data_IF_768164207207
#
_entry.id   IF_768164207207
#
_cell.length_a   1.000
_cell.length_b   1.000
_cell.length_c   1.000
_cell.angle_alpha   90.00
_cell.angle_beta   90.00
_cell.angle_gamma   90.00
#
_symmetry.space_group_name_H-M   'P 1'
#
loop_
_entity.id
_entity.type
_entity.pdbx_description
1 polymer ?
#
# COMPACT_ATOMS: atom_id res chain seq x y z
N UNK A 1 -8.50 -18.95 -2.62
CA UNK A 1 -8.22 -17.57 -1.32
C UNK A 1 -9.72 -17.32 -0.67
N UNK A 2 -9.78 -16.47 -0.52
CA UNK A 2 -11.38 -15.92 -0.55
C UNK A 2 -12.25 -14.46 -1.00
N UNK A 3 -12.98 -14.39 -1.76
CA UNK A 3 -13.60 -12.75 -2.42
C UNK A 3 -15.15 -12.82 -1.45
N UNK A 4 -14.93 -11.50 -1.30
CA UNK A 4 -16.12 -10.77 -0.60
C UNK A 4 -16.46 -9.18 -0.85
N UNK A 5 -17.54 -9.11 -0.19
CA UNK A 5 -17.77 -7.51 -0.78
C UNK A 5 -16.86 -6.39 -0.47
N UNK A 6 -16.89 -5.61 -1.46
CA UNK A 6 -16.49 -4.44 -1.04
C UNK A 6 -16.60 -3.44 0.35
N UNK A 7 -15.89 -3.64 1.19
CA UNK A 7 -16.20 -3.05 2.41
C UNK A 7 -16.39 -1.23 2.32
N UNK A 8 -15.72 -0.89 1.61
CA UNK A 8 -15.77 0.86 1.88
C UNK A 8 -17.00 0.75 0.52
N UNK A 9 -16.93 0.53 -0.47
CA UNK A 9 -18.39 0.26 -1.62
C UNK A 9 -19.50 0.40 -0.82
N UNK A 10 -19.67 -0.99 0.15
CA UNK A 10 -20.94 -1.19 0.57
C UNK A 10 -21.31 -0.29 1.99
N UNK A 11 -19.99 0.22 2.21
CA UNK A 11 -20.21 0.96 3.10
C UNK A 11 -21.04 2.51 2.39
N UNK A 12 -20.86 2.77 1.56
CA UNK A 12 -21.39 4.14 0.66
C UNK A 12 -22.57 3.60 -0.22
N UNK A 13 -22.58 2.44 0.12
CA UNK A 13 -24.43 1.63 -0.37
C UNK A 13 -25.17 2.26 0.27
N UNK A 14 -24.51 2.02 1.76
CA UNK A 14 -26.01 2.25 2.80
C UNK A 14 -26.01 3.76 2.94
N UNK A 15 -24.91 4.71 2.08
CA UNK A 15 -25.24 5.97 2.09
C UNK A 15 -25.57 6.51 1.36
N UNK A 16 -26.32 5.87 -0.03
CA UNK A 16 -26.83 6.17 -1.52
C UNK A 16 -25.62 7.12 -2.28
N UNK A 17 -24.40 6.54 -1.68
CA UNK A 17 -23.52 7.79 -2.64
C UNK A 17 -22.17 6.13 -3.32
N UNK A 18 -22.71 4.92 -3.55
CA UNK A 18 -21.61 3.70 -4.08
C UNK A 18 -21.41 4.59 -5.27
N UNK A 19 -20.06 3.90 -5.53
CA UNK A 19 -19.81 3.71 -7.50
C UNK A 19 -20.32 2.48 -7.86
N UNK A 20 -20.54 2.82 -9.49
CA UNK A 20 -21.01 2.01 -10.11
C UNK A 20 -20.23 0.02 -10.32
N UNK A 21 -18.98 0.16 -9.59
CA UNK A 21 -17.43 -0.55 -9.88
C UNK A 21 -18.03 -1.73 -8.96
N UNK A 22 -17.49 -3.25 -9.38
CA UNK A 22 -18.08 -4.44 -9.16
C UNK A 22 -17.73 -4.65 -7.50
N UNK A 23 -18.95 -4.97 -6.89
CA UNK A 23 -19.22 -5.19 -5.35
C UNK A 23 -18.31 -6.52 -5.04
N UNK A 24 -18.28 -7.51 -5.45
CA UNK A 24 -18.08 -9.14 -4.73
C UNK A 24 -16.38 -9.10 -5.87
N UNK A 25 -15.49 -7.87 -5.17
CA UNK A 25 -13.78 -7.82 -5.43
C UNK A 25 -13.07 -7.71 -4.78
N UNK A 26 -12.97 -7.96 -3.62
CA UNK A 26 -12.14 -7.63 -2.12
C UNK A 26 -11.59 -9.38 -2.30
N UNK A 27 -10.70 -9.47 -2.01
CA UNK A 27 -9.71 -10.41 -2.14
C UNK A 27 -8.93 -10.72 -0.66
N UNK A 28 -9.27 -11.88 -0.22
CA UNK A 28 -8.49 -12.15 1.45
C UNK A 28 -7.75 -13.56 0.46
N UNK A 29 -6.52 -13.75 1.46
CA UNK A 29 -5.57 -14.84 1.02
C UNK A 29 -5.48 -14.80 3.04
N UNK A 30 -4.29 -16.21 2.79
CA UNK A 30 -3.55 -16.64 4.02
C UNK A 30 -4.83 -16.98 5.32
N UNK A 31 -4.54 -16.85 6.41
CA UNK A 31 -5.26 -17.36 7.61
C UNK A 31 -6.59 -16.21 7.62
N UNK A 32 -5.89 -15.12 7.21
CA UNK A 32 -7.16 -13.88 6.82
C UNK A 32 -8.44 -14.62 6.20
N UNK A 33 -7.87 -15.17 5.10
CA UNK A 33 -9.20 -15.68 3.98
C UNK A 33 -9.69 -17.46 4.94
N UNK A 34 -8.83 -17.64 5.54
CA UNK A 34 -9.57 -19.27 5.71
C UNK A 34 -10.35 -18.85 7.05
N UNK A 35 -10.61 -18.05 7.55
CA UNK A 35 -11.30 -17.32 8.93
C UNK A 35 -12.58 -16.81 8.24
N UNK A 36 -12.21 -15.95 7.50
CA UNK A 36 -13.45 -15.01 6.78
C UNK A 36 -14.62 -16.23 5.90
N UNK A 37 -13.43 -17.07 5.17
CA UNK A 37 -14.55 -18.23 4.26
C UNK A 37 -15.55 -18.60 5.69
N UNK A 38 -15.01 -19.28 6.86
CA UNK A 38 -15.26 -20.38 7.68
C UNK A 38 -16.72 -19.86 8.51
N UNK A 39 -16.59 -18.27 8.45
CA UNK A 39 -17.75 -17.43 8.85
C UNK A 39 -18.62 -17.06 8.16
N UNK A 40 -18.54 -17.64 6.62
CA UNK A 40 -19.76 -16.96 5.71
C UNK A 40 -18.98 -15.82 5.60
N UNK A 41 -18.36 -15.02 5.49
CA UNK A 41 -18.00 -13.45 4.95
C UNK A 41 -17.75 -13.29 3.79
N UNK A 42 -16.97 -14.16 3.32
CA UNK A 42 -16.28 -14.69 1.93
C UNK A 42 -16.15 -15.90 1.41
N UNK A 43 -16.40 -16.02 0.02
CA UNK A 43 -16.60 -17.30 -1.01
C UNK A 43 -15.38 -17.92 -0.88
N UNK A 44 -14.48 -19.04 -1.37
CA UNK A 44 -13.59 -19.56 -1.16
C UNK A 44 -14.09 -19.77 -3.00
N UNK A 45 -12.64 -19.20 -3.63
CA UNK A 45 -12.51 -18.64 -5.11
C UNK A 45 -11.21 -19.70 -5.40
N UNK A 46 -10.69 -20.11 -6.60
CA UNK A 46 -9.57 -20.61 -6.97
C UNK A 46 -8.68 -19.29 -7.86
N UNK A 47 -8.04 -19.79 -8.33
CA UNK A 47 -6.92 -19.07 -8.78
C UNK A 47 -7.47 -18.15 -9.92
N UNK A 48 -7.62 -18.99 -11.18
CA UNK A 48 -8.20 -18.54 -12.19
C UNK A 48 -9.66 -17.30 -12.23
N UNK A 49 -10.31 -17.42 -11.30
CA UNK A 49 -11.08 -16.37 -11.10
C UNK A 49 -10.96 -15.04 -10.07
N UNK A 50 -9.56 -16.04 -9.06
CA UNK A 50 -9.12 -14.68 -9.16
C UNK A 50 -8.27 -13.50 -9.89
N UNK A 51 -7.86 -14.39 -11.20
CA UNK A 51 -7.33 -13.67 -12.02
C UNK A 51 -8.30 -12.91 -12.82
N UNK A 52 -9.34 -12.99 -13.18
CA UNK A 52 -10.86 -12.41 -14.00
C UNK A 52 -10.84 -11.86 -13.28
N UNK A 53 -11.40 -11.43 -11.78
CA UNK A 53 -11.44 -10.89 -10.76
C UNK A 53 -10.73 -8.97 -10.61
N UNK A 54 -9.42 -9.81 -11.05
CA UNK A 54 -8.28 -8.50 -11.17
C UNK A 54 -8.29 -7.56 -12.45
N UNK A 55 -8.76 -8.54 -13.91
CA UNK A 55 -9.00 -8.00 -15.27
C UNK A 55 -10.49 -7.03 -14.96
N UNK A 56 -11.12 -7.46 -14.54
CA UNK A 56 -12.24 -6.62 -14.22
C UNK A 56 -11.98 -5.79 -13.33
N UNK A 57 -11.25 -5.77 -12.31
CA UNK A 57 -10.62 -4.41 -11.45
C UNK A 57 -10.08 -3.56 -12.31
N UNK A 58 -9.09 -4.05 -13.59
CA UNK A 58 -8.46 -3.52 -14.28
C UNK A 58 -9.66 -2.00 -15.42
N UNK A 59 -10.28 -3.23 -15.87
CA UNK A 59 -11.04 -2.34 -16.41
C UNK A 59 -11.70 -1.24 -15.93
N UNK A 60 -12.22 -1.00 -14.40
CA UNK A 60 -13.13 -0.57 -14.06
C UNK A 60 -11.78 0.41 -13.74
N UNK A 61 -10.50 0.59 -13.85
CA UNK A 61 -9.63 1.41 -13.64
C UNK A 61 -9.54 1.52 -11.87
N UNK A 62 -9.68 0.28 -11.26
CA UNK A 62 -9.58 0.28 -9.87
C UNK A 62 -7.93 0.36 -9.44
N UNK A 63 -7.39 0.60 -8.48
CA UNK A 63 -5.98 0.16 -8.20
C UNK A 63 -6.41 -0.66 -7.12
N UNK A 64 -5.40 -1.84 -7.23
CA UNK A 64 -4.98 -2.63 -6.51
C UNK A 64 -3.92 -2.57 -5.39
N UNK A 65 -4.60 -2.26 -4.53
CA UNK A 65 -3.82 -1.81 -3.27
C UNK A 65 -4.08 -3.51 -2.40
N UNK A 66 -2.71 -3.74 -1.80
CA UNK A 66 -2.73 -4.85 -0.96
C UNK A 66 -1.55 -4.83 0.17
N UNK A 67 -2.04 -5.58 1.23
CA UNK A 67 -0.98 -5.23 2.26
C UNK A 67 0.37 -5.53 2.24
N UNK A 68 1.59 -4.67 2.74
CA UNK A 68 2.76 -3.92 1.77
C UNK A 68 3.71 -4.76 2.52
N UNK A 69 3.55 -6.26 2.05
CA UNK A 69 4.37 -7.44 2.71
C UNK A 69 5.08 -8.67 1.61
N UNK A 70 6.16 -8.98 1.74
CA UNK A 70 6.21 -9.68 0.29
C UNK A 70 5.58 -11.25 0.55
N UNK A 71 5.81 -11.96 1.76
CA UNK A 71 5.10 -12.99 1.78
C UNK A 71 3.91 -13.32 2.65
N UNK A 72 2.69 -14.03 2.49
CA UNK A 72 1.56 -14.74 3.13
C UNK A 72 1.05 -12.96 3.24
N UNK A 73 0.70 -12.69 2.33
CA UNK A 73 -0.35 -11.28 2.05
C UNK A 73 -1.42 -11.72 2.65
N UNK A 74 -2.14 -10.65 3.54
CA UNK A 74 -3.56 -10.70 4.05
C UNK A 74 -4.76 -10.36 2.76
N UNK A 75 -4.85 -9.65 2.12
CA UNK A 75 -5.33 -8.92 1.44
C UNK A 75 -4.41 -7.99 0.04
N UNK A 76 -5.74 -8.16 -1.01
CA UNK A 76 -5.72 -7.34 -2.23
C UNK A 76 -7.18 -6.67 -2.20
N UNK A 77 -7.27 -4.99 -2.26
CA UNK A 77 -7.80 -4.66 -2.26
C UNK A 77 -8.21 -4.16 -3.65
N UNK A 78 -9.50 -3.78 -4.23
CA UNK A 78 -9.65 -3.08 -5.64
C UNK A 78 -10.07 -1.58 -5.78
N UNK A 79 -9.20 -0.77 -5.30
CA UNK A 79 -9.88 0.32 -4.85
C UNK A 79 -10.20 1.90 -5.69
N UNK A 80 -11.49 2.00 -5.37
CA UNK A 80 -11.60 3.34 -6.19
C UNK A 80 -11.58 4.93 -5.38
N UNK A 81 -11.42 5.79 -6.48
CA UNK A 81 -10.78 7.30 -5.55
C UNK A 81 -12.19 7.43 -4.89
N UNK A 82 -13.19 7.53 -4.91
CA UNK A 82 -14.54 7.62 -4.39
C UNK A 82 -14.73 7.17 -3.50
N UNK A 83 -15.11 5.81 -3.09
CA UNK A 83 -15.48 5.47 -1.91
C UNK A 83 -14.57 4.71 -1.17
N UNK A 84 -13.27 4.06 -1.85
CA UNK A 84 -12.18 4.06 -0.68
C UNK A 84 -11.84 4.75 0.47
N UNK A 85 -11.85 4.52 1.35
CA UNK A 85 -11.45 5.12 2.67
C UNK A 85 -9.62 5.30 2.64
N UNK A 86 -8.75 4.44 2.49
CA UNK A 86 -7.15 4.97 2.01
C UNK A 86 -6.98 5.44 0.69
N UNK A 87 -7.76 5.92 -0.38
CA UNK A 87 -7.85 6.39 -1.60
C UNK A 87 -8.23 7.95 -0.98
N UNK A 88 -9.50 8.11 0.30
CA UNK A 88 -9.43 8.99 0.88
C UNK A 88 -8.87 9.59 1.51
N UNK A 89 -8.10 8.61 2.48
CA UNK A 89 -6.91 9.35 3.14
C UNK A 89 -5.88 9.84 2.52
N UNK A 90 -5.27 8.96 1.17
CA UNK A 90 -4.33 9.18 0.70
C UNK A 90 -4.26 10.60 -0.16
N UNK A 91 -5.56 11.24 -0.55
CA UNK A 91 -5.79 12.67 -1.03
C UNK A 91 -5.80 13.30 0.56
N UNK A 92 -6.41 13.13 1.44
CA UNK A 92 -6.69 14.69 2.51
C UNK A 92 -5.41 14.89 3.45
N UNK A 93 -4.38 13.29 3.09
CA UNK A 93 -3.18 13.49 4.44
C UNK A 93 -1.96 13.28 3.81
N UNK A 94 -1.78 13.66 2.65
CA UNK A 94 -0.82 12.90 1.72
C UNK A 94 0.71 13.51 2.59
N UNK A 95 0.83 14.54 3.11
CA UNK A 95 1.88 15.14 4.25
C UNK A 95 2.21 13.91 5.23
N UNK A 96 1.32 13.14 5.81
CA UNK A 96 1.85 12.29 7.06
C UNK A 96 1.86 10.95 6.14
N UNK A 97 1.91 10.61 4.74
CA UNK A 97 2.56 9.18 3.91
C UNK A 97 1.47 8.00 4.37
N UNK A 98 -0.12 8.50 4.52
CA UNK A 98 -0.70 7.17 5.35
C UNK A 98 -0.58 5.67 4.33
N UNK A 99 -0.10 5.93 3.15
CA UNK A 99 -0.51 4.73 2.35
C UNK A 99 0.74 4.56 1.95
N UNK A 100 1.30 3.35 1.15
CA UNK A 100 2.97 3.11 1.10
C UNK A 100 2.87 3.16 -0.48
N UNK A 101 3.62 3.59 -1.19
CA UNK A 101 3.90 4.18 -2.07
C UNK A 101 4.84 2.76 -3.05
N UNK A 102 4.41 2.62 -4.23
CA UNK A 102 5.29 2.22 -4.86
C UNK A 102 6.44 2.26 -5.25
N UNK A 103 7.51 1.56 -5.71
CA UNK A 103 8.98 2.18 -6.34
C UNK A 103 9.14 2.76 -7.65
N UNK A 104 7.83 3.34 -8.38
CA UNK A 104 7.66 3.93 -9.65
C UNK A 104 6.58 5.13 -9.68
N UNK A 105 7.05 6.52 -10.28
CA UNK A 105 6.15 8.02 -10.56
C UNK A 105 6.02 7.44 -12.01
N UNK A 106 4.73 7.72 -13.09
CA UNK A 106 4.27 8.61 -13.63
C UNK A 106 5.24 9.45 -14.66
N UNK A 107 6.30 9.70 -15.51
CA UNK A 107 7.09 10.81 -16.19
C UNK A 107 5.28 10.90 -17.40
N UNK A 108 5.43 12.36 -17.52
CA UNK A 108 4.90 12.72 -18.89
C UNK A 108 5.32 13.10 -20.14
N UNK A 109 5.47 12.62 -21.02
CA UNK A 109 6.08 13.10 -22.30
C UNK A 109 5.92 14.05 -23.03
N UNK A 110 6.36 15.27 -22.48
CA UNK A 110 5.18 16.19 -22.74
C UNK A 110 5.59 17.15 -24.32
N UNK A 111 6.10 16.54 -25.13
CA UNK A 111 5.87 16.49 -26.53
C UNK A 111 5.22 15.54 -27.15
N UNK A 112 4.29 14.43 -26.57
CA UNK A 112 3.39 13.69 -27.26
C UNK A 112 2.13 13.77 -26.69
N UNK A 113 1.64 14.49 -25.47
CA UNK A 113 0.83 14.70 -24.60
C UNK A 113 0.30 15.90 -25.27
N UNK A 114 -1.25 15.79 -25.50
CA UNK A 114 -2.28 16.55 -26.28
C UNK A 114 -3.34 17.12 -25.26
N UNK A 115 -2.49 17.03 -23.82
CA UNK A 115 -3.34 17.59 -22.65
C UNK A 115 -5.33 16.96 -22.41
N UNK A 116 -5.45 15.97 -23.19
CA UNK A 116 -7.07 15.63 -23.24
C UNK A 116 -7.90 15.32 -21.52
N UNK A 117 -6.67 15.27 -20.80
CA UNK A 117 -7.22 15.20 -19.49
C UNK A 117 -7.81 14.04 -19.22
N UNK A 118 -8.06 13.05 -19.58
CA UNK A 118 -8.16 11.11 -19.23
C UNK A 118 -7.46 10.80 -18.03
N UNK A 119 -6.65 11.12 -18.23
CA UNK A 119 -5.35 10.52 -16.89
C UNK A 119 -5.63 11.34 -15.99
N UNK A 120 -5.98 12.75 -16.01
CA UNK A 120 -6.18 13.70 -14.18
C UNK A 120 -7.49 13.07 -14.25
N UNK A 121 -8.86 12.65 -15.01
CA UNK A 121 -10.31 12.04 -14.78
C UNK A 121 -10.47 10.17 -13.71
N UNK A 122 -8.94 9.84 -14.34
CA UNK A 122 -8.43 8.42 -13.88
C UNK A 122 -7.97 8.18 -12.83
N UNK A 123 -7.38 9.28 -12.27
CA UNK A 123 -6.43 9.80 -11.11
C UNK A 123 -6.93 9.64 -9.52
N UNK A 124 -6.96 8.55 -8.91
CA UNK A 124 -7.89 7.52 -7.53
C UNK A 124 -7.34 8.88 -6.65
N UNK A 125 -6.32 9.64 -6.49
CA UNK A 125 -5.83 10.09 -6.04
C UNK A 125 -5.63 11.75 -5.66
N UNK A 126 -6.05 12.09 -7.30
CA UNK A 126 -6.01 13.77 -7.59
C UNK A 126 -4.62 14.25 -7.44
N UNK A 127 -3.46 13.13 -8.02
CA UNK A 127 -2.05 13.47 -8.50
C UNK A 127 -1.57 13.89 -9.84
N UNK A 128 -2.91 14.03 -10.70
CA UNK A 128 -2.69 14.56 -11.98
C UNK A 128 -3.49 16.07 -12.32
N UNK A 129 -2.90 16.54 -13.10
CA UNK A 129 -3.18 17.81 -13.20
C UNK A 129 -3.10 18.67 -14.76
N UNK A 130 -3.77 19.18 -14.78
CA UNK A 130 -3.79 20.22 -16.59
C UNK A 130 -2.65 21.47 -16.37
N UNK A 131 -1.83 21.93 -16.76
CA UNK A 131 -1.18 23.29 -16.58
C UNK A 131 -0.99 23.21 -18.48
N UNK A 132 -1.08 24.71 -18.63
CA UNK A 132 -0.69 25.20 -19.58
C UNK A 132 0.58 24.81 -20.12
N UNK A 133 0.48 24.81 -21.69
CA UNK A 133 1.47 24.26 -22.17
C UNK A 133 2.88 25.35 -22.89
N UNK A 134 2.14 26.65 -22.54
CA UNK A 134 2.98 27.71 -22.34
C UNK A 134 3.66 28.14 -23.67
N UNK A 135 2.75 27.64 -24.77
CA UNK A 135 2.83 27.94 -26.54
C UNK A 135 1.94 29.51 -26.40
N UNK A 136 2.89 30.64 -26.99
CA UNK A 136 2.28 31.52 -27.22
C UNK A 136 1.29 31.59 -28.33
N UNK A 137 1.52 30.52 -29.42
CA UNK A 137 0.65 30.68 -30.82
C UNK A 137 -0.47 30.06 -30.46
N UNK A 138 -0.45 29.09 -29.59
CA UNK A 138 -1.68 28.19 -28.78
C UNK A 138 -1.99 28.01 -27.71
N UNK A 139 -2.15 29.23 -27.23
CA UNK A 139 -2.20 29.54 -25.45
C UNK A 139 -3.56 28.93 -24.63
N UNK A 140 -4.44 28.10 -25.35
CA UNK A 140 -5.62 27.03 -24.57
C UNK A 140 -4.62 25.39 -24.87
N UNK A 141 -3.63 25.55 -25.60
CA UNK A 141 -2.77 23.85 -25.42
C UNK A 141 -2.65 23.71 -23.60
N UNK A 142 -3.14 22.55 -23.11
CA UNK A 142 -2.57 22.05 -21.76
C UNK A 142 -1.82 20.94 -22.21
N UNK A 143 -1.26 20.56 -21.00
CA UNK A 143 -0.39 19.61 -21.09
C UNK A 143 -1.12 18.92 -19.43
N UNK A 144 -0.39 17.27 -19.26
CA UNK A 144 -0.84 17.03 -17.95
C UNK A 144 0.52 17.18 -17.33
N UNK A 145 0.46 17.35 -15.48
CA UNK A 145 1.65 17.33 -14.96
C UNK A 145 1.03 16.62 -14.08
N UNK A 146 1.95 15.64 -13.32
CA UNK A 146 2.27 15.03 -12.18
C UNK A 146 2.18 16.29 -10.73
N UNK A 147 1.92 16.21 -9.73
CA UNK A 147 1.98 15.98 -8.49
C UNK A 147 2.59 14.73 -7.65
N UNK A 148 3.70 14.79 -7.48
CA UNK A 148 4.61 13.47 -6.78
C UNK A 148 4.48 13.41 -5.88
N UNK A 149 4.21 14.57 -4.96
CA UNK A 149 4.08 14.49 -3.25
C UNK A 149 2.65 13.73 -2.87
N UNK A 150 1.89 13.55 -4.03
CA UNK A 150 0.13 13.16 -3.93
C UNK A 150 0.53 11.14 -4.30
N UNK A 151 1.44 11.63 -5.40
CA UNK A 151 1.02 10.36 -6.32
C UNK A 151 1.51 8.87 -5.99
N UNK A 152 0.71 7.72 -5.57
CA UNK A 152 1.22 6.95 -4.75
C UNK A 152 1.59 5.54 -5.79
N UNK A 153 2.28 6.03 -7.45
CA UNK A 153 2.39 5.45 -8.47
C UNK A 153 1.76 4.14 -8.80
N UNK A 154 0.34 4.02 -8.89
CA UNK A 154 -0.83 3.03 -9.09
C UNK A 154 -0.61 2.82 -10.61
N UNK A 155 -0.18 3.57 -11.67
CA UNK A 155 0.05 3.57 -12.89
C UNK A 155 -0.87 3.20 -13.59
N UNK A 156 -2.53 3.74 -13.00
CA UNK A 156 -3.79 4.10 -13.96
C UNK A 156 -4.03 4.90 -15.01
N UNK A 157 -3.11 6.20 -14.59
CA UNK A 157 -2.77 7.17 -15.67
C UNK A 157 -2.07 6.86 -16.92
N UNK A 158 -1.12 5.92 -16.63
CA UNK A 158 -0.35 5.48 -17.89
C UNK A 158 -1.23 4.28 -18.85
N UNK A 159 -2.39 3.50 -18.08
CA UNK A 159 -2.89 2.40 -18.92
C UNK A 159 -3.92 3.82 -19.73
N UNK A 160 -4.72 4.43 -19.03
CA UNK A 160 -5.56 5.06 -19.74
C UNK A 160 -5.52 6.17 -20.78
N UNK A 161 -4.08 6.49 -21.16
CA UNK A 161 -3.37 7.46 -21.84
C UNK A 161 -3.32 6.67 -23.32
N UNK A 162 -4.24 6.92 -23.95
CA UNK A 162 -3.96 6.52 -25.52
C UNK A 162 -3.25 7.03 -26.61
N UNK A 163 -2.78 8.37 -26.32
CA UNK A 163 -1.55 8.63 -26.59
C UNK A 163 -0.05 8.36 -26.49
N UNK A 164 -0.05 7.56 -25.46
CA UNK A 164 1.18 6.60 -24.78
C UNK A 164 2.14 7.62 -23.91
N UNK A 165 1.38 9.26 -23.95
CA UNK A 165 2.53 9.92 -23.36
C UNK A 165 2.37 9.92 -21.96
N UNK A 166 2.47 8.75 -21.32
CA UNK A 166 3.04 8.34 -20.00
C UNK A 166 3.87 6.95 -19.81
N UNK A 167 4.36 7.03 -18.99
CA UNK A 167 5.80 5.95 -18.53
C UNK A 167 5.88 5.84 -17.00
N UNK A 168 6.11 4.97 -16.89
CA UNK A 168 6.19 4.17 -15.04
C UNK A 168 7.89 4.50 -15.42
N UNK A 169 8.52 5.03 -14.14
CA UNK A 169 9.83 5.07 -14.22
C UNK A 169 10.06 5.19 -12.51
N UNK A 170 11.21 4.36 -12.14
CA UNK A 170 11.81 4.25 -11.17
C UNK A 170 12.06 6.15 -9.96
N UNK A 171 11.28 5.86 -8.93
CA UNK A 171 11.90 6.61 -7.55
C UNK A 171 13.32 6.72 -7.64
N UNK A 172 14.19 8.01 -7.24
CA UNK A 172 15.00 7.77 -6.36
C UNK A 172 15.46 7.07 -5.61
N UNK A 173 14.27 6.88 -4.29
CA UNK A 173 14.32 5.82 -3.18
C UNK A 173 13.46 5.19 -3.01
N UNK A 174 13.85 3.57 -3.08
CA UNK A 174 12.99 2.28 -3.22
C UNK A 174 12.53 2.56 -1.61
N UNK A 175 11.14 2.34 -2.01
CA UNK A 175 10.62 1.45 -0.89
C UNK A 175 11.03 0.02 -0.30
N UNK A 176 11.32 -0.37 0.77
CA UNK A 176 11.69 -1.76 1.13
C UNK A 176 10.20 -2.39 1.58
N UNK A 177 9.73 -3.04 0.37
CA UNK A 177 9.22 -4.30 1.63
C UNK A 177 9.12 -5.03 2.78
N UNK A 178 8.40 -4.74 3.69
CA UNK A 178 8.80 -5.66 4.77
C UNK A 178 8.72 -7.49 4.42
N UNK A 179 8.82 -8.25 5.13
CA UNK A 179 8.97 -9.67 4.66
C UNK A 179 7.61 -10.13 4.73
N UNK A 180 7.15 -9.60 6.54
CA UNK A 180 6.13 -10.36 6.68
C UNK A 180 4.95 -9.43 7.53
N UNK A 181 3.65 -9.90 7.66
CA UNK A 181 3.04 -8.97 8.24
C UNK A 181 3.74 -8.45 10.05
N UNK A 182 4.41 -9.22 10.28
CA UNK A 182 4.49 -9.19 11.61
C UNK A 182 5.90 -8.27 11.54
N UNK A 183 6.95 -8.76 10.41
CA UNK A 183 8.30 -7.55 10.59
C UNK A 183 7.70 -6.30 9.81
N UNK A 184 6.28 -6.06 9.56
CA UNK A 184 5.44 -5.04 9.13
C UNK A 184 5.54 -4.04 10.31
N UNK A 185 4.61 -4.50 10.98
CA UNK A 185 3.64 -4.18 12.45
C UNK A 185 5.22 -3.96 13.47
N UNK A 186 5.97 -4.75 13.52
CA UNK A 186 7.38 -3.92 14.42
C UNK A 186 7.94 -3.02 14.00
N UNK A 187 8.57 -3.22 12.90
CA UNK A 187 8.80 -1.97 12.13
C UNK A 187 7.87 -0.40 12.34
N UNK A 188 6.88 -0.52 12.06
CA UNK A 188 6.12 0.73 12.04
C UNK A 188 6.18 0.72 13.65
N UNK A 189 5.95 0.20 14.83
CA UNK A 189 6.06 0.57 16.01
C UNK A 189 7.12 1.06 16.39
N UNK A 190 8.42 0.72 15.87
CA UNK A 190 9.78 1.10 16.23
C UNK A 190 9.90 2.42 15.87
N UNK A 191 9.20 2.51 14.29
CA UNK A 191 9.68 4.00 13.82
C UNK A 191 8.10 5.37 14.02
N UNK A 192 7.28 4.81 14.94
CA UNK A 192 6.48 5.45 15.51
C UNK A 192 6.37 5.91 17.14
N UNK A 193 7.30 4.98 17.52
CA UNK A 193 7.81 5.43 18.92
C UNK A 193 6.66 4.42 20.03
N UNK A 194 6.28 3.56 19.29
CA UNK A 194 4.82 2.35 19.92
C UNK A 194 5.31 1.07 20.03
N UNK A 195 6.49 0.66 20.12
CA UNK A 195 7.02 -0.50 20.35
C UNK A 195 6.64 -1.47 21.67
N UNK A 196 6.38 -0.38 22.73
CA UNK A 196 5.73 -0.80 23.62
C UNK A 196 3.98 -1.14 23.62
N UNK A 197 3.63 -0.56 23.19
CA UNK A 197 2.18 -0.56 23.24
C UNK A 197 1.47 -2.33 22.26
N UNK A 198 2.67 -2.07 21.19
CA UNK A 198 2.68 -3.20 20.42
C UNK A 198 2.32 -4.22 21.33
N UNK A 199 3.87 -4.69 22.58
CA UNK A 199 3.81 -5.31 23.07
C UNK A 199 3.08 -5.95 24.15
N UNK A 200 2.77 -4.40 25.11
CA UNK A 200 2.31 -4.49 26.37
C UNK A 200 0.37 -4.31 26.28
N UNK A 201 -0.16 -3.36 25.64
CA UNK A 201 -1.50 -3.11 25.41
C UNK A 201 -2.29 -4.15 24.28
N UNK A 202 -1.40 -4.81 23.23
CA UNK A 202 -2.28 -5.81 22.19
C UNK A 202 -1.68 -7.20 23.31
N UNK A 203 -1.70 -7.34 24.85
CA UNK A 203 -1.31 -9.12 25.08
C UNK A 203 -0.03 -9.73 24.45
N UNK A 204 0.28 -8.98 23.56
CA UNK A 204 1.47 -9.89 22.79
C UNK A 204 1.99 -10.72 23.80
N UNK A 205 2.77 -10.32 24.94
CA UNK A 205 3.40 -10.74 26.25
C UNK A 205 3.01 -12.13 26.86
N UNK A 206 1.49 -12.18 26.64
CA UNK A 206 1.07 -13.33 27.02
C UNK A 206 0.89 -14.51 25.64
N UNK A 207 1.27 -14.18 24.82
CA UNK A 207 1.43 -15.25 23.42
C UNK A 207 2.93 -15.34 23.47
N UNK A 208 3.43 -16.67 23.46
CA UNK A 208 5.08 -16.99 23.31
C UNK A 208 5.46 -17.36 22.11
N UNK A 209 4.32 -17.22 21.09
CA UNK A 209 4.09 -17.53 19.68
C UNK A 209 4.19 -15.66 18.88
N UNK A 210 3.71 -15.03 19.59
CA UNK A 210 3.04 -13.27 19.28
C UNK A 210 4.55 -12.47 19.70
N UNK A 211 5.00 -13.31 21.26
CA UNK A 211 6.47 -12.73 21.63
C UNK A 211 7.81 -13.17 20.65
N UNK A 212 7.26 -14.34 20.28
CA UNK A 212 8.43 -14.66 19.37
C UNK A 212 8.96 -14.43 17.87
N UNK A 213 7.70 -13.94 17.50
CA UNK A 213 7.97 -13.11 16.01
C UNK A 213 7.98 -11.86 16.16
N UNK A 214 7.75 -11.25 17.39
CA UNK A 214 8.41 -9.57 17.60
C UNK A 214 10.08 -9.94 17.66
N UNK A 215 10.45 -11.02 18.82
CA UNK A 215 11.73 -10.64 19.16
C UNK A 215 12.28 -11.18 17.68
N UNK A 216 12.13 -12.41 17.02
CA UNK A 216 12.56 -12.87 15.77
C UNK A 216 12.76 -11.60 14.79
N UNK A 217 11.80 -10.56 14.69
CA UNK A 217 12.04 -10.05 13.88
C UNK A 217 12.67 -8.69 14.68
N UNK A 218 12.61 -8.00 15.39
CA UNK A 218 13.95 -7.31 16.53
C UNK A 218 15.28 -7.63 16.40
N UNK A 219 15.53 -8.83 16.26
CA UNK A 219 16.76 -9.39 15.90
C UNK A 219 17.39 -9.58 14.84
N UNK A 220 16.53 -9.57 13.68
CA UNK A 220 17.10 -9.42 12.37
C UNK A 220 17.17 -7.84 11.85
N UNK A 221 16.74 -7.15 12.49
CA UNK A 221 17.05 -5.84 11.87
C UNK A 221 18.36 -4.81 11.88
N UNK A 222 18.66 -4.05 10.71
CA UNK A 222 19.67 -3.57 11.01
C UNK A 222 20.13 -2.45 12.30
N UNK A 223 21.40 -2.43 12.59
CA UNK A 223 21.69 -2.69 13.95
C UNK A 223 21.23 -0.73 14.77
N UNK A 224 20.91 0.15 13.38
CA UNK A 224 20.21 1.37 14.09
C UNK A 224 18.76 1.38 15.06
N UNK A 225 17.80 0.70 13.97
CA UNK A 225 16.84 0.07 14.05
C UNK A 225 16.66 -0.48 15.20
N UNK A 226 17.60 -1.68 15.52
CA UNK A 226 17.81 -2.39 16.84
C UNK A 226 18.02 -1.86 18.33
N UNK A 227 18.75 -0.35 17.78
CA UNK A 227 19.23 0.54 18.86
C UNK A 227 17.89 1.10 19.31
N UNK A 228 17.24 1.81 18.65
CA UNK A 228 15.59 2.44 18.63
C UNK A 228 14.95 1.71 19.51
N UNK A 229 14.75 -0.34 19.14
CA UNK A 229 13.67 -0.82 20.04
C UNK A 229 14.39 -1.07 21.22
N UNK A 230 15.64 -1.20 21.43
CA UNK A 230 16.03 -1.23 23.18
C UNK A 230 15.89 -0.28 23.59
N UNK A 231 15.69 1.21 23.44
CA UNK A 231 15.91 2.64 23.77
C UNK A 231 14.09 2.43 24.00
N UNK A 232 13.63 1.93 23.54
CA UNK A 232 11.74 2.05 23.27
C UNK A 232 11.85 1.28 24.57
N UNK A 233 12.06 -0.33 24.57
CA UNK A 233 11.81 -1.07 25.88
C UNK A 233 12.55 -0.85 27.16
N UNK A 234 13.71 -0.20 27.34
CA UNK A 234 14.76 -0.04 28.10
C UNK A 234 14.16 -1.13 28.73
N UNK A 235 14.66 -2.83 27.89
CA UNK A 235 14.83 -3.77 29.04
C UNK A 235 15.99 -4.30 28.66
N UNK A 236 16.47 -4.29 30.02
CA UNK A 236 17.80 -5.34 29.85
C UNK A 236 18.08 -6.65 29.40
N UNK A 237 17.05 -7.60 28.92
CA UNK A 237 16.67 -8.75 28.61
C UNK A 237 17.07 -8.75 26.99
N UNK A 238 16.34 -7.50 26.38
CA UNK A 238 16.59 -7.33 25.51
C UNK A 238 17.73 -6.54 24.82
N UNK A 239 18.23 -6.17 25.71
CA UNK A 239 20.02 -5.67 25.17
C UNK A 239 21.26 -6.80 25.75
N UNK A 240 20.62 -7.70 26.43
CA UNK A 240 21.32 -8.78 26.43
C UNK A 240 21.24 -9.76 25.03
N UNK A 241 19.59 -9.92 24.54
CA UNK A 241 20.13 -10.32 23.53
C UNK A 241 20.53 -10.21 22.27
N UNK A 242 20.52 -8.79 22.21
CA UNK A 242 20.97 -7.99 20.92
C UNK A 242 22.48 -8.13 21.18
N UNK A 243 23.23 -7.89 22.04
CA UNK A 243 24.18 -8.23 22.03
C UNK A 243 24.86 -9.81 21.83
N UNK A 244 23.97 -10.69 21.91
CA UNK A 244 24.50 -12.07 21.69
C UNK A 244 24.18 -12.33 20.02
N UNK A 245 23.09 -11.62 20.02
CA UNK A 245 22.81 -11.85 18.40
C UNK A 245 23.57 -11.16 17.35
N UNK A 246 24.51 -10.08 17.45
CA UNK A 246 25.57 -10.27 16.42
C UNK A 246 26.33 -11.03 16.03
N UNK A 247 26.01 -11.15 14.36
CA UNK A 247 27.52 -12.07 13.79
C UNK A 247 28.36 -11.47 14.15
N UNK A 248 29.70 -11.82 15.14
CA UNK A 248 31.02 -11.83 15.13
C UNK A 248 31.72 -11.43 13.35
N UNK A 249 31.82 -10.39 12.57
CA UNK A 249 33.18 -10.66 12.17
C UNK A 249 33.89 -11.06 12.28
N UNK A 250 34.25 -12.51 11.78
CA UNK A 250 35.73 -13.14 12.12
C UNK A 250 36.34 -12.92 11.20
N UNK A 251 37.13 -11.78 11.73
CA UNK A 251 38.06 -11.83 10.34
C UNK A 251 39.20 -12.76 10.73
N UNK A 252 39.45 -14.05 10.26
CA UNK A 252 40.64 -14.74 9.56
C UNK A 252 40.40 -15.57 8.35
#
# INVERSE_FOLDING_TARGET
MGVGTCYCRHKMEHLGRACKAPMDICMTFSTTAQSLIKHGIARRVDVSEGLDLLDKARDHNLVQFGENVRERVAFICNCCGCCCEAMLAAKRFASLNPVATTNFLPRVAQEACDGCGKCVAACPVEAMGLVSAGDPARPRRMKARLDADLCLGCGVCVRTCAKGSLVLEPRGRRVITPVTTAHRAVLMAIERGKLQNLIFDNHAHWNHRAMAAILGVILRLPPIRQVMASRQMKSRYLDRLLATGTPVHRDH
#
